data_IF_589910779766
#
_entry.id   IF_589910779766
#
_cell.length_a   1.000
_cell.length_b   1.000
_cell.length_c   1.000
_cell.angle_alpha   90.00
_cell.angle_beta   90.00
_cell.angle_gamma   90.00
#
_symmetry.space_group_name_H-M   'P 1'
#
loop_
_entity.id
_entity.type
_entity.pdbx_description
1 polymer ?
#
# COMPACT_ATOMS: atom_id res chain seq x y z
N UNK A 1 52.66 -10.13 -29.82
CA UNK A 1 51.47 -10.43 -28.74
C UNK A 1 50.86 -9.79 -28.04
N UNK A 2 49.66 -9.72 -27.57
CA UNK A 2 49.21 -8.73 -27.30
C UNK A 2 47.32 -9.59 -26.53
N UNK A 3 47.67 -10.12 -25.31
CA UNK A 3 46.59 -10.08 -24.51
C UNK A 3 45.84 -9.21 -24.13
N UNK A 4 45.46 -8.26 -24.23
CA UNK A 4 44.25 -7.67 -23.69
C UNK A 4 42.96 -8.11 -22.47
N UNK A 5 43.58 -8.59 -21.57
CA UNK A 5 42.38 -9.51 -20.48
C UNK A 5 40.98 -8.08 -20.69
N UNK A 6 40.01 -8.45 -21.01
CA UNK A 6 38.59 -8.20 -20.36
C UNK A 6 38.42 -8.59 -19.34
N UNK A 7 38.49 -7.77 -17.87
CA UNK A 7 37.75 -7.48 -16.67
C UNK A 7 36.13 -7.56 -17.40
N UNK A 8 35.68 -8.08 -16.44
CA UNK A 8 33.90 -7.23 -16.18
C UNK A 8 33.84 -6.15 -15.62
N UNK A 9 33.97 -4.50 -16.36
CA UNK A 9 33.39 -3.73 -15.57
C UNK A 9 32.02 -3.83 -15.64
N UNK A 10 31.24 -3.85 -14.78
CA UNK A 10 29.44 -4.17 -14.64
C UNK A 10 28.79 -4.68 -13.84
N UNK A 11 29.37 -5.52 -12.77
CA UNK A 11 29.12 -6.26 -11.69
C UNK A 11 28.74 -5.32 -10.55
N UNK A 12 29.66 -4.11 -10.49
CA UNK A 12 28.99 -3.08 -9.03
C UNK A 12 27.82 -2.50 -9.41
N UNK A 13 27.35 -1.90 -10.09
CA UNK A 13 26.31 -1.45 -10.37
C UNK A 13 25.28 -2.14 -10.15
N UNK A 14 25.04 -3.19 -11.08
CA UNK A 14 23.88 -4.53 -11.20
C UNK A 14 23.89 -4.64 -9.61
N UNK A 15 25.21 -5.10 -9.06
CA UNK A 15 24.62 -5.84 -7.19
C UNK A 15 24.46 -4.63 -6.20
N UNK A 16 24.77 -3.27 -6.45
CA UNK A 16 23.82 -2.23 -5.40
C UNK A 16 22.64 -2.05 -5.88
N UNK A 17 22.02 -2.29 -7.36
CA UNK A 17 20.89 -2.38 -7.84
C UNK A 17 20.13 -3.06 -6.83
N UNK A 18 20.55 -4.32 -7.49
CA UNK A 18 19.83 -5.88 -6.86
C UNK A 18 19.74 -5.88 -5.15
N UNK A 19 20.48 -5.11 -4.31
CA UNK A 19 20.44 -4.97 -2.91
C UNK A 19 19.81 -3.92 -2.61
N UNK A 20 19.40 -2.44 -3.09
CA UNK A 20 18.52 -1.86 -3.02
C UNK A 20 17.05 -2.50 -3.03
N UNK A 21 16.57 -3.19 -4.09
CA UNK A 21 15.37 -4.22 -4.54
C UNK A 21 15.10 -4.96 -3.53
N UNK A 22 16.13 -5.91 -2.78
CA UNK A 22 16.20 -6.56 -1.72
C UNK A 22 15.95 -5.96 -0.55
N UNK A 23 16.18 -4.77 -0.21
CA UNK A 23 16.23 -4.36 1.06
C UNK A 23 14.19 -3.69 1.05
N UNK A 24 14.50 -2.98 -0.22
CA UNK A 24 12.93 -2.27 -0.68
C UNK A 24 11.69 -3.40 -0.08
N UNK A 25 12.00 -4.90 -0.56
CA UNK A 25 11.59 -5.99 -0.16
C UNK A 25 10.92 -6.36 1.03
N UNK A 26 12.37 -6.26 1.65
CA UNK A 26 12.66 -6.69 3.15
C UNK A 26 12.04 -5.26 3.72
N UNK A 27 12.04 -4.50 3.28
CA UNK A 27 11.13 -2.85 4.01
C UNK A 27 9.59 -2.85 3.65
N UNK A 28 8.94 -3.97 2.82
CA UNK A 28 7.59 -4.24 2.77
C UNK A 28 7.06 -4.49 3.76
N UNK A 29 7.03 -3.54 4.90
CA UNK A 29 6.07 -3.75 6.23
C UNK A 29 4.69 -3.60 5.42
N UNK A 30 3.65 -4.56 5.38
CA UNK A 30 2.03 -4.38 5.11
C UNK A 30 1.64 -3.04 5.61
N UNK A 31 1.24 -2.31 4.84
CA UNK A 31 -0.16 -1.07 5.07
C UNK A 31 -0.81 -1.72 5.87
N UNK A 32 -0.65 -2.41 7.49
CA UNK A 32 -1.87 -2.57 8.03
C UNK A 32 -2.53 -1.31 8.62
N UNK A 33 -3.81 -1.21 7.90
CA UNK A 33 -4.75 -0.67 8.37
C UNK A 33 -4.91 -0.46 9.61
N UNK A 34 -5.17 1.19 9.84
CA UNK A 34 -5.29 1.82 10.84
C UNK A 34 -6.61 1.51 11.37
N UNK A 35 -7.64 0.07 10.82
CA UNK A 35 -8.55 0.03 11.47
C UNK A 35 -8.57 -2.26 11.50
N UNK A 36 -9.52 -2.60 12.31
CA UNK A 36 -9.59 -4.36 12.11
C UNK A 36 -10.29 -4.78 11.06
N UNK A 37 -10.74 -4.04 10.56
CA UNK A 37 -11.73 -4.68 9.41
C UNK A 37 -12.17 -3.99 8.35
N UNK A 38 -11.50 -3.82 6.77
CA UNK A 38 -10.90 -2.86 6.00
C UNK A 38 -12.17 -3.95 5.26
N UNK A 39 -13.39 -3.36 4.15
CA UNK A 39 -14.52 -3.81 3.80
C UNK A 39 -14.60 -2.68 2.88
N UNK A 40 -14.63 -2.73 0.81
CA UNK A 40 -14.94 -1.98 -0.19
C UNK A 40 -16.45 -1.46 0.88
N UNK A 41 -16.50 -0.08 0.10
CA UNK A 41 -18.03 0.63 0.62
C UNK A 41 -18.74 -0.15 -0.74
N UNK A 42 -19.69 -0.32 -0.68
CA UNK A 42 -21.07 -1.16 -1.27
C UNK A 42 -21.99 0.01 -2.21
N UNK A 43 -21.94 1.46 -1.43
CA UNK A 43 -22.55 1.99 -1.34
C UNK A 43 -21.78 3.30 -2.27
N UNK A 44 -20.26 3.17 -2.67
CA UNK A 44 -19.60 4.28 -3.03
C UNK A 44 -20.00 4.44 -4.73
N UNK A 45 -20.47 5.47 -5.49
CA UNK A 45 -20.48 6.15 -6.65
C UNK A 45 -20.03 5.94 -7.37
N UNK A 46 -18.37 5.39 -7.27
CA UNK A 46 -17.49 4.95 -8.34
C UNK A 46 -16.67 6.43 -8.85
N UNK A 47 -17.10 7.39 -8.16
CA UNK A 47 -16.43 8.49 -8.17
C UNK A 47 -15.00 8.42 -7.90
N UNK A 48 -13.93 9.27 -8.01
CA UNK A 48 -12.14 8.91 -8.10
C UNK A 48 -12.32 9.07 -6.75
N UNK A 49 -12.15 8.16 -5.64
CA UNK A 49 -11.77 8.06 -4.06
C UNK A 49 -9.89 9.01 -4.26
N UNK A 50 -9.15 9.99 -4.30
CA UNK A 50 -7.99 10.59 -4.40
C UNK A 50 -8.04 10.98 -2.92
N UNK A 51 -8.55 11.72 -2.00
CA UNK A 51 -8.29 12.12 -1.30
C UNK A 51 -8.68 11.55 0.33
N UNK A 52 -8.02 11.44 1.10
CA UNK A 52 -8.51 10.63 2.55
C UNK A 52 -9.30 11.02 3.15
N UNK A 53 -10.56 10.57 3.42
CA UNK A 53 -11.97 11.39 4.25
C UNK A 53 -12.82 11.64 3.39
N UNK A 54 -12.33 11.65 2.12
CA UNK A 54 -13.77 11.85 0.79
C UNK A 54 -14.99 10.77 1.43
N UNK A 55 -14.66 9.77 1.04
CA UNK A 55 -15.61 8.35 1.55
C UNK A 55 -15.98 8.70 2.52
N UNK A 56 -15.59 8.89 3.87
CA UNK A 56 -15.89 9.22 5.38
C UNK A 56 -17.73 9.13 5.71
N UNK A 57 -17.69 9.98 4.91
CA UNK A 57 -19.50 10.26 5.19
C UNK A 57 -20.39 9.01 4.15
N UNK A 58 -19.77 8.18 3.68
CA UNK A 58 -20.32 6.88 3.10
C UNK A 58 -20.06 5.77 3.49
N UNK A 59 -18.66 5.64 4.32
CA UNK A 59 -18.99 4.57 5.52
C UNK A 59 -19.42 4.72 6.55
N UNK A 60 -20.02 6.27 6.82
CA UNK A 60 -20.29 6.41 7.87
C UNK A 60 -21.61 6.13 7.52
N UNK A 61 -22.36 6.17 6.88
CA UNK A 61 -24.16 5.65 6.35
C UNK A 61 -24.18 4.05 6.50
N UNK A 62 -22.88 3.29 5.71
CA UNK A 62 -22.66 2.09 5.93
C UNK A 62 -22.41 1.04 7.22
N UNK A 63 -22.43 2.14 8.41
CA UNK A 63 -22.20 1.99 9.81
C UNK A 63 -20.84 1.72 10.25
N UNK A 64 -20.21 2.04 9.23
CA UNK A 64 -18.05 1.87 9.86
C UNK A 64 -17.88 2.92 10.11
N UNK A 65 -17.07 2.87 11.18
CA UNK A 65 -16.23 4.68 12.16
C UNK A 65 -15.94 5.39 10.87
N UNK A 66 -14.88 5.23 9.82
CA UNK A 66 -14.07 5.96 9.15
C UNK A 66 -13.88 5.36 7.62
N UNK A 67 -13.62 6.37 6.71
CA UNK A 67 -13.73 5.88 5.15
C UNK A 67 -12.14 6.55 4.78
N UNK A 68 -11.41 5.43 3.81
CA UNK A 68 -9.89 6.03 3.19
C UNK A 68 -10.07 5.59 2.03
N UNK A 69 -9.20 6.63 0.98
CA UNK A 69 -9.33 6.02 -0.27
C UNK A 69 -7.44 5.41 -0.47
N UNK A 70 -8.01 3.92 -1.19
CA UNK A 70 -7.15 3.22 -1.20
C UNK A 70 -7.21 3.07 -3.23
N UNK A 71 -5.96 3.67 -3.65
CA UNK A 71 -6.03 4.02 -4.70
C UNK A 71 -6.85 4.84 -5.14
N UNK A 72 -7.87 4.14 -5.93
CA UNK A 72 -8.63 4.90 -6.24
C UNK A 72 -10.41 4.40 -5.84
N UNK A 73 -10.18 3.24 -4.91
CA UNK A 73 -11.43 2.43 -4.26
C UNK A 73 -11.41 3.03 -2.50
N UNK A 74 -12.80 3.32 -2.68
CA UNK A 74 -13.07 3.43 -0.84
C UNK A 74 -13.38 2.24 -0.24
N UNK A 75 -12.21 2.69 1.08
CA UNK A 75 -12.51 1.46 2.30
C UNK A 75 -13.10 2.21 3.49
N UNK A 76 -14.08 1.43 4.25
CA UNK A 76 -13.91 1.37 5.23
C UNK A 76 -13.90 0.60 6.57
N UNK A 77 -13.70 1.34 7.33
CA UNK A 77 -12.80 0.91 8.87
C UNK A 77 -13.61 0.82 9.76
N UNK A 78 -13.75 -0.37 10.93
CA UNK A 78 -14.12 0.01 11.98
C UNK A 78 -12.74 -0.19 12.83
N UNK A 79 -13.29 1.03 13.90
CA UNK A 79 -12.18 0.87 15.34
C UNK A 79 -12.83 -0.18 15.83
N UNK A 80 -11.21 -1.23 16.03
CA UNK A 80 -11.34 -2.29 16.65
C UNK A 80 -11.96 -2.53 18.26
N UNK A 81 -12.16 -0.99 18.57
CA UNK A 81 -12.81 -1.43 20.14
C UNK A 81 -14.68 -1.75 19.90
N UNK A 82 -14.50 -1.28 18.81
CA UNK A 82 -16.08 -1.82 18.57
C UNK A 82 -17.17 -3.20 18.10
N UNK A 83 -16.11 -3.74 18.52
CA UNK A 83 -16.27 -5.65 18.60
C UNK A 83 -16.59 -5.84 19.56
N UNK A 84 -17.76 -6.43 19.57
CA UNK A 84 -18.44 -6.88 21.01
C UNK A 84 -17.77 -8.40 20.61
N UNK A 85 -17.19 -8.40 22.37
CA UNK A 85 -16.85 -9.92 22.61
C UNK A 85 -18.01 -11.14 22.21
#
# INVERSE_FOLDING_TARGET
>A
MTNMGKGPVGTNKTLICLWLVMLLLLSSEKMGSEGCKGHDSQTWDGNMCVKHGTCNVVCQREGYDRGRCYVTVCMCYKNCVALPI
#
